data_IF_525103807374
#
_entry.id   IF_525103807374
#
_cell.length_a   1.000
_cell.length_b   1.000
_cell.length_c   1.000
_cell.angle_alpha   90.00
_cell.angle_beta   90.00
_cell.angle_gamma   90.00
#
_symmetry.space_group_name_H-M   'P 1'
#
loop_
_entity.id
_entity.type
_entity.pdbx_description
1 polymer ?
#
# COMPACT_ATOMS: atom_id res chain seq x y z
N UNK A 1 -17.94 -12.35 10.42
CA UNK A 1 -18.55 -11.00 11.33
C UNK A 1 -17.15 -9.95 10.67
N UNK A 2 -17.78 -9.49 10.02
CA UNK A 2 -17.07 -8.16 10.00
C UNK A 2 -16.61 -6.70 11.20
N UNK A 3 -15.68 -7.54 11.55
CA UNK A 3 -15.68 -6.06 12.82
C UNK A 3 -14.81 -4.96 12.14
N UNK A 4 -15.34 -4.42 12.02
CA UNK A 4 -14.90 -2.75 11.03
C UNK A 4 -14.08 -1.88 11.90
N UNK A 5 -12.68 -2.47 12.35
CA UNK A 5 -11.91 -2.16 12.78
C UNK A 5 -11.96 -0.86 13.16
N UNK A 6 -11.94 0.31 11.67
CA UNK A 6 -12.00 1.45 11.77
C UNK A 6 -13.16 2.29 12.35
N UNK A 7 -14.13 1.75 12.45
CA UNK A 7 -15.34 2.28 13.64
C UNK A 7 -15.57 2.85 14.68
N UNK A 8 -14.85 2.20 15.57
CA UNK A 8 -14.46 1.93 17.00
C UNK A 8 -13.54 2.81 17.19
N UNK A 9 -12.73 3.78 15.97
CA UNK A 9 -11.64 4.95 15.77
C UNK A 9 -12.37 6.00 15.43
N UNK A 10 -13.10 6.87 15.87
CA UNK A 10 -13.61 8.44 14.54
C UNK A 10 -12.73 9.11 14.24
N UNK A 11 -11.49 9.25 14.95
CA UNK A 11 -10.53 10.12 14.13
C UNK A 11 -9.53 9.09 13.16
N UNK A 12 -9.26 8.02 13.66
CA UNK A 12 -8.40 7.61 12.57
C UNK A 12 -9.24 7.02 11.18
N UNK A 13 -10.51 6.65 11.18
CA UNK A 13 -11.59 6.80 10.55
C UNK A 13 -11.34 7.90 9.47
N UNK A 14 -11.43 9.05 9.97
CA UNK A 14 -11.46 10.47 9.29
C UNK A 14 -10.57 11.00 8.51
N UNK A 15 -8.81 9.79 9.43
CA UNK A 15 -7.60 10.46 8.96
C UNK A 15 -7.48 9.52 7.49
N UNK A 16 -8.17 8.42 7.41
CA UNK A 16 -7.86 7.67 6.18
C UNK A 16 -9.41 7.86 5.55
N UNK A 17 -10.45 8.09 5.87
CA UNK A 17 -11.04 8.79 4.86
C UNK A 17 -10.56 10.18 3.66
N UNK A 18 -9.86 10.60 4.41
CA UNK A 18 -8.82 11.82 3.87
C UNK A 18 -7.71 11.10 2.88
N UNK A 19 -6.94 10.20 3.20
CA UNK A 19 -5.74 9.98 2.37
C UNK A 19 -6.72 8.76 1.39
N UNK A 20 -7.93 8.53 1.44
CA UNK A 20 -8.91 7.94 0.04
C UNK A 20 -9.36 8.88 -0.99
N UNK A 21 -9.18 10.04 -0.94
CA UNK A 21 -9.66 11.29 -1.52
C UNK A 21 -9.31 11.15 -3.16
N UNK A 22 -8.14 10.53 -3.38
CA UNK A 22 -8.09 9.76 -4.89
C UNK A 22 -9.04 9.11 -5.61
N UNK A 23 -9.08 8.17 -4.84
CA UNK A 23 -9.73 6.77 -4.70
C UNK A 23 -11.09 6.53 -5.45
N UNK A 24 -11.80 7.97 -4.12
CA UNK A 24 -12.94 7.98 -3.84
C UNK A 24 -13.65 9.07 -5.49
N UNK A 25 -12.52 9.97 -5.97
CA UNK A 25 -12.81 10.48 -6.89
C UNK A 25 -12.32 9.61 -8.15
N UNK A 26 -11.79 8.77 -8.05
CA UNK A 26 -11.61 7.69 -9.08
C UNK A 26 -13.05 6.54 -9.23
N UNK A 27 -13.32 6.61 -8.22
CA UNK A 27 -14.53 5.94 -8.16
C UNK A 27 -15.86 6.38 -8.86
N UNK A 28 -15.50 7.68 -8.38
CA UNK A 28 -16.70 8.48 -9.09
C UNK A 28 -16.88 8.79 -10.59
N UNK A 29 -15.71 8.51 -10.89
CA UNK A 29 -15.29 8.79 -12.51
C UNK A 29 -15.71 7.48 -13.22
N UNK A 30 -16.24 6.29 -12.33
CA UNK A 30 -16.73 5.20 -12.82
C UNK A 30 -15.10 4.00 -12.77
N UNK A 31 -14.11 4.10 -12.34
CA UNK A 31 -13.13 3.36 -12.64
C UNK A 31 -13.70 2.30 -11.03
N UNK A 32 -13.63 0.82 -10.96
CA UNK A 32 -13.92 -0.04 -10.45
C UNK A 32 -12.84 -1.27 -9.61
N UNK A 33 -11.80 -0.69 -10.28
CA UNK A 33 -10.63 -1.28 -9.29
C UNK A 33 -9.34 -0.33 -9.42
N UNK A 34 -9.05 -0.04 -8.35
CA UNK A 34 -7.97 1.46 -8.12
C UNK A 34 -6.63 0.58 -7.80
N UNK A 35 -5.35 0.44 -8.07
CA UNK A 35 -4.42 -0.39 -7.79
C UNK A 35 -3.45 0.82 -6.79
N UNK A 36 -3.42 0.84 -5.47
CA UNK A 36 -2.00 1.12 -4.95
C UNK A 36 -1.06 1.18 -5.12
N UNK A 37 0.09 1.97 -5.85
CA UNK A 37 1.50 1.51 -5.74
C UNK A 37 2.47 1.87 -4.62
N UNK A 38 3.36 1.61 -4.61
CA UNK A 38 4.59 2.23 -3.91
C UNK A 38 5.97 1.60 -3.72
N UNK A 39 6.74 1.95 -4.12
CA UNK A 39 8.10 0.81 -4.11
C UNK A 39 9.29 1.46 -2.74
N UNK A 40 10.21 0.50 -2.53
CA UNK A 40 11.49 0.42 -1.48
C UNK A 40 12.69 0.20 -2.14
N UNK A 41 13.72 0.50 -1.74
CA UNK A 41 15.14 0.34 -2.06
C UNK A 41 16.06 1.04 -3.03
N UNK A 42 14.92 2.43 -3.50
CA UNK A 42 15.78 3.34 -3.96
C UNK A 42 16.89 4.32 -3.85
N UNK A 43 17.20 4.11 -2.23
CA UNK A 43 18.38 4.77 -1.31
C UNK A 43 19.29 4.61 -1.13
N UNK A 44 19.16 2.78 -0.71
CA UNK A 44 20.43 1.60 -0.66
C UNK A 44 21.48 2.00 -1.82
N UNK A 45 22.79 1.73 -1.24
CA UNK A 45 24.20 1.64 -2.08
C UNK A 45 24.02 -0.20 -2.50
N UNK A 46 23.26 -0.75 -2.06
CA UNK A 46 23.19 -2.36 -2.51
C UNK A 46 21.76 -3.07 -2.33
N UNK A 47 21.38 -3.72 -3.36
CA UNK A 47 20.33 -4.54 -3.23
C UNK A 47 19.16 -4.04 -4.53
N UNK A 48 18.17 -4.73 -4.49
CA UNK A 48 16.89 -4.27 -5.57
C UNK A 48 16.16 -3.68 -4.91
N UNK A 49 15.66 -2.49 -6.13
CA UNK A 49 14.16 -1.83 -5.65
C UNK A 49 13.54 -2.73 -6.05
N UNK A 50 12.28 -2.55 -4.87
CA UNK A 50 11.15 -3.55 -5.24
C UNK A 50 9.94 -2.79 -5.11
N UNK A 51 8.79 -3.11 -5.85
CA UNK A 51 7.92 -2.39 -5.87
C UNK A 51 6.45 -3.23 -5.92
N UNK A 52 5.27 -2.80 -4.98
CA UNK A 52 4.31 -3.46 -4.98
C UNK A 52 3.20 -2.53 -5.87
N UNK A 53 2.28 -3.39 -6.01
CA UNK A 53 0.79 -2.96 -6.53
C UNK A 53 -0.54 -3.99 -5.72
N UNK A 54 -1.61 -3.10 -5.21
CA UNK A 54 -2.27 -3.34 -4.33
C UNK A 54 -3.66 -2.84 -4.45
N UNK A 55 -4.33 -3.87 -4.98
CA UNK A 55 -6.22 -3.09 -4.74
C UNK A 55 -7.24 -4.22 -4.13
N UNK A 56 -7.32 -2.78 -3.16
CA UNK A 56 -8.24 -3.22 -1.74
C UNK A 56 -9.46 -3.36 -2.09
N UNK A 57 -11.07 -3.89 -1.49
CA UNK A 57 -12.05 -3.44 -1.32
C UNK A 57 -12.14 -1.80 -1.30
N UNK A 58 -13.42 -1.80 -2.05
CA UNK A 58 -13.88 -0.02 -1.47
C UNK A 58 -14.18 0.52 -0.57
N UNK A 59 -14.78 -0.87 0.22
CA UNK A 59 -14.72 -0.80 1.96
C UNK A 59 -14.12 -1.00 2.79
N UNK A 60 -12.87 -1.10 1.92
CA UNK A 60 -11.64 -1.52 3.19
C UNK A 60 -11.27 -0.40 3.97
N UNK A 61 -10.75 -0.95 5.21
CA UNK A 61 -10.74 0.08 6.21
C UNK A 61 -9.75 -0.52 7.27
N UNK A 62 -8.30 -0.10 7.42
CA UNK A 62 -7.34 -1.36 8.28
C UNK A 62 -6.73 -0.38 9.73
N UNK A 63 -7.27 0.20 10.54
CA UNK A 63 -6.70 1.28 11.40
C UNK A 63 -5.51 1.03 11.70
N UNK A 64 -4.86 2.08 12.13
CA UNK A 64 -3.13 2.35 12.10
C UNK A 64 -2.42 2.19 10.98
N UNK A 65 -2.84 1.53 9.43
CA UNK A 65 -2.65 1.71 8.46
C UNK A 65 -1.45 2.87 8.67
N UNK A 66 -0.50 3.17 8.14
CA UNK A 66 0.33 4.57 8.13
C UNK A 66 1.52 4.42 7.68
N UNK A 67 2.68 5.41 7.39
CA UNK A 67 3.79 5.23 6.83
C UNK A 67 4.39 4.03 7.71
N UNK A 68 4.73 2.98 6.41
CA UNK A 68 5.83 2.41 7.14
C UNK A 68 6.84 2.14 8.04
N UNK A 69 7.65 3.25 8.34
CA UNK A 69 8.65 4.20 8.87
C UNK A 69 8.26 4.14 10.30
N UNK A 70 7.00 4.63 10.98
CA UNK A 70 6.01 4.71 12.04
C UNK A 70 6.05 3.48 13.03
N UNK A 71 6.04 2.31 12.09
CA UNK A 71 5.14 1.07 12.59
C UNK A 71 6.40 0.16 13.02
N UNK A 72 6.22 -0.81 14.31
CA UNK A 72 7.27 -1.70 14.38
C UNK A 72 7.21 -2.58 13.56
N UNK A 73 8.08 -3.49 13.35
CA UNK A 73 8.29 -4.84 12.45
C UNK A 73 7.46 -5.58 12.85
N UNK A 74 6.96 -6.16 13.97
CA UNK A 74 5.72 -6.82 14.20
C UNK A 74 4.38 -6.19 13.82
N UNK A 75 3.99 -5.01 13.88
CA UNK A 75 3.14 -4.57 13.29
C UNK A 75 3.02 -4.27 11.96
N UNK A 76 3.86 -3.97 10.85
CA UNK A 76 4.05 -4.31 9.67
C UNK A 76 4.55 -5.03 8.78
N UNK A 77 4.61 -6.65 9.60
CA UNK A 77 4.09 -7.74 9.48
C UNK A 77 2.58 -8.51 8.84
N UNK A 78 2.54 -8.18 10.15
CA UNK A 78 0.40 -8.18 10.50
C UNK A 78 -0.18 -7.38 9.64
N UNK A 79 0.27 -6.20 9.04
CA UNK A 79 -0.42 -5.52 8.72
C UNK A 79 -0.22 -6.38 7.24
N UNK A 80 0.86 -6.33 6.41
CA UNK A 80 1.16 -6.75 5.34
C UNK A 80 0.09 -8.25 5.24
N UNK A 81 0.30 -8.98 6.10
CA UNK A 81 -0.53 -10.67 6.29
C UNK A 81 -2.24 -9.80 6.01
N UNK A 82 -2.72 -9.14 6.72
CA UNK A 82 -4.13 -8.40 6.35
C UNK A 82 -4.40 -7.82 5.12
N UNK A 83 -3.64 -7.19 4.72
CA UNK A 83 -3.51 -6.33 3.28
C UNK A 83 -3.91 -7.11 2.22
N UNK A 84 -2.75 -8.61 2.41
CA UNK A 84 -2.50 -9.89 1.73
C UNK A 84 -3.92 -10.35 1.20
N UNK A 85 -4.65 -11.24 2.59
CA UNK A 85 -5.78 -11.98 2.92
C UNK A 85 -7.06 -11.02 2.20
N UNK A 86 -7.04 -9.88 2.23
CA UNK A 86 -8.40 -8.72 2.06
C UNK A 86 -8.15 -7.85 0.21
N UNK A 87 -7.43 -8.07 0.29
CA UNK A 87 -6.71 -7.55 -1.21
C UNK A 87 -7.48 -8.55 -2.80
N UNK A 88 -8.15 -7.81 -3.29
CA UNK A 88 -8.67 -8.45 -4.29
C UNK A 88 -7.53 -8.67 -5.61
N UNK A 89 -6.38 -7.77 -5.32
CA UNK A 89 -5.13 -8.54 -6.21
C UNK A 89 -4.13 -7.46 -5.61
N UNK A 90 -2.99 -8.78 -5.49
CA UNK A 90 -1.52 -7.55 -5.04
C UNK A 90 -0.52 -8.39 -5.88
N UNK A 91 -0.09 -7.69 -6.40
CA UNK A 91 1.74 -8.41 -6.69
C UNK A 91 2.62 -7.35 -6.36
N UNK A 92 4.24 -8.04 -6.30
CA UNK A 92 5.08 -7.67 -5.95
C UNK A 92 6.19 -7.93 -7.30
N UNK A 93 6.87 -6.72 -7.36
CA UNK A 93 7.88 -6.68 -8.53
C UNK A 93 9.26 -6.39 -8.35
N UNK A 94 10.42 -6.50 -8.48
CA UNK A 94 11.86 -6.70 -8.26
C UNK A 94 12.70 -6.07 -9.07
N UNK A 95 13.76 -5.11 -8.92
CA UNK A 95 14.53 -4.20 -10.43
C UNK A 95 15.93 -4.45 -9.74
N UNK A 96 16.55 -5.47 -10.51
CA UNK A 96 18.43 -6.03 -9.66
C UNK A 96 19.00 -4.67 -10.07
N UNK A 97 19.97 -4.70 -9.31
CA UNK A 97 21.29 -3.92 -8.92
C UNK A 97 21.40 -3.51 -10.47
N UNK A 98 22.52 -4.89 -10.90
CA UNK A 98 22.91 -4.81 -12.54
C UNK A 98 21.70 -4.28 -13.39
N UNK A 99 20.24 -4.49 -13.28
CA UNK A 99 19.23 -3.42 -13.98
C UNK A 99 19.19 -2.07 -14.12
N UNK A 100 19.30 -1.80 -13.08
CA UNK A 100 19.35 -0.38 -12.19
C UNK A 100 20.72 0.43 -13.29
N UNK A 101 22.19 -0.29 -12.93
CA UNK A 101 23.21 0.12 -13.89
C UNK A 101 22.62 0.55 -15.26
N UNK A 102 21.98 -0.35 -15.22
CA UNK A 102 21.71 -0.40 -17.31
C UNK A 102 21.05 0.65 -17.66
N UNK A 103 19.26 0.96 -16.37
CA UNK A 103 18.45 2.09 -17.00
C UNK A 103 18.44 3.05 -16.04
N UNK A 104 18.52 3.51 -15.17
CA UNK A 104 19.03 4.22 -14.05
C UNK A 104 17.90 4.24 -13.22
N UNK A 105 18.63 4.61 -12.02
CA UNK A 105 17.23 4.43 -11.08
C UNK A 105 16.03 5.26 -10.84
N UNK A 106 15.97 5.83 -11.69
CA UNK A 106 14.52 6.91 -12.31
C UNK A 106 13.81 5.31 -12.74
N UNK A 107 13.84 5.25 -13.74
CA UNK A 107 13.78 4.00 -14.56
C UNK A 107 13.21 2.68 -14.00
N UNK A 108 13.83 2.06 -12.72
CA UNK A 108 13.63 0.78 -12.34
C UNK A 108 12.86 0.91 -11.63
#
# INVERSE_FOLDING_TARGET
MREDICRDQPQEFQRLEKLREYERQAYQDGYQRIAGIDEVGRGPIAGPVVAAAVILPGDFCLAGVNDSKLLSEKKRLEFAKIIKLEALAWSIAAVSSRRIDEINILQA
#
